data_IF_152907342580
#
_entry.id   IF_152907342580
#
_cell.length_a   1.000
_cell.length_b   1.000
_cell.length_c   1.000
_cell.angle_alpha   90.00
_cell.angle_beta   90.00
_cell.angle_gamma   90.00
#
_symmetry.space_group_name_H-M   'P 1'
#
loop_
_entity.id
_entity.type
_entity.pdbx_description
1 polymer ?
#
# COMPACT_ATOMS: atom_id res chain seq x y z
N UNK A 1 -8.57 11.74 12.63
CA UNK A 1 -7.89 10.61 13.39
C UNK A 1 -6.11 10.95 12.71
N UNK A 2 -5.80 11.78 12.01
CA UNK A 2 -4.24 12.00 12.39
C UNK A 2 -4.38 13.47 13.20
N UNK A 3 -5.08 14.65 13.40
CA UNK A 3 -5.01 15.50 14.39
C UNK A 3 -5.33 14.83 15.40
N UNK A 4 -6.30 14.08 15.33
CA UNK A 4 -6.42 13.30 16.67
C UNK A 4 -5.38 13.21 17.64
N UNK A 5 -4.75 12.39 16.42
CA UNK A 5 -3.65 11.77 16.97
C UNK A 5 -2.48 12.48 17.80
N UNK A 6 -2.71 13.96 17.31
CA UNK A 6 -1.41 14.94 17.46
C UNK A 6 -1.89 15.42 18.60
N UNK A 7 -3.51 15.66 18.65
CA UNK A 7 -3.77 16.40 19.89
C UNK A 7 -3.91 15.04 21.21
N UNK A 8 -3.32 13.89 21.38
CA UNK A 8 -3.57 13.09 22.02
C UNK A 8 -2.09 13.24 22.90
N UNK A 9 -1.46 14.30 22.16
CA UNK A 9 -0.11 14.37 23.00
C UNK A 9 1.35 14.00 22.18
N UNK A 10 0.97 13.72 21.04
CA UNK A 10 2.56 12.93 20.51
C UNK A 10 2.71 14.06 19.64
N UNK A 11 4.15 14.11 19.31
CA UNK A 11 4.77 15.44 18.83
C UNK A 11 4.88 14.47 16.88
N UNK A 12 4.55 15.38 16.04
CA UNK A 12 4.57 15.14 14.76
C UNK A 12 5.47 15.81 14.08
N UNK A 13 6.11 15.29 13.28
CA UNK A 13 6.89 15.43 11.78
C UNK A 13 6.33 14.96 10.63
N UNK A 14 5.96 15.98 9.46
CA UNK A 14 5.04 15.28 8.50
C UNK A 14 5.66 16.29 7.22
N UNK A 15 6.36 15.78 6.30
CA UNK A 15 6.52 16.05 5.10
C UNK A 15 5.45 15.97 3.89
N UNK A 16 5.52 16.74 3.07
CA UNK A 16 4.26 17.29 1.80
C UNK A 16 5.99 17.56 1.05
N UNK A 17 5.19 16.52 -0.37
CA UNK A 17 6.17 17.12 -1.58
C UNK A 17 5.37 18.34 -2.08
N UNK A 18 5.89 18.71 -3.46
CA UNK A 18 5.32 19.27 -4.39
C UNK A 18 4.42 18.72 -4.84
N UNK A 19 3.25 18.81 -4.56
CA UNK A 19 2.09 18.66 -4.91
C UNK A 19 1.62 18.23 -6.56
N UNK A 20 1.87 19.59 -7.39
CA UNK A 20 2.51 20.06 -9.08
C UNK A 20 3.40 18.12 -9.02
N UNK A 21 4.57 18.08 -8.58
CA UNK A 21 5.62 16.88 -8.85
C UNK A 21 5.13 15.40 -7.98
N UNK A 22 4.39 15.48 -7.22
CA UNK A 22 3.58 14.57 -7.01
C UNK A 22 2.41 14.03 -7.66
N UNK A 23 1.61 14.86 -8.49
CA UNK A 23 0.76 14.37 -9.32
C UNK A 23 0.75 13.75 -10.35
N UNK A 24 2.35 14.42 -11.06
CA UNK A 24 2.53 13.92 -11.91
C UNK A 24 3.78 12.34 -11.91
N UNK A 25 4.31 12.39 -11.05
CA UNK A 25 4.36 10.81 -10.14
C UNK A 25 3.83 9.90 -9.80
N UNK A 26 2.33 10.18 -9.70
CA UNK A 26 1.39 8.95 -9.86
C UNK A 26 0.66 9.36 -11.22
N UNK A 27 0.56 10.16 -11.75
CA UNK A 27 0.17 10.04 -13.32
C UNK A 27 0.97 8.43 -14.14
N UNK A 28 2.74 9.25 -13.88
CA UNK A 28 3.90 8.26 -14.24
C UNK A 28 3.09 6.50 -13.95
N UNK A 29 3.54 6.52 -12.41
CA UNK A 29 3.25 5.38 -12.32
C UNK A 29 2.34 4.78 -12.34
N UNK A 30 0.58 5.32 -12.59
CA UNK A 30 -0.37 4.45 -13.31
C UNK A 30 0.35 4.27 -14.39
N UNK A 31 0.61 5.19 -15.32
CA UNK A 31 0.75 4.76 -16.79
C UNK A 31 2.03 3.27 -17.01
N UNK A 32 3.14 3.33 -16.29
CA UNK A 32 4.26 2.59 -16.04
C UNK A 32 4.71 1.43 -15.36
N UNK A 33 3.62 1.69 -13.91
CA UNK A 33 3.61 0.19 -13.35
C UNK A 33 2.21 -0.05 -13.06
N UNK A 34 1.09 0.42 -13.69
CA UNK A 34 0.12 0.16 -13.20
C UNK A 34 -0.41 0.60 -11.71
N UNK A 35 -0.05 1.07 -10.90
CA UNK A 35 0.02 1.70 -9.91
C UNK A 35 0.10 3.03 -9.59
N UNK A 36 -0.64 3.99 -9.16
CA UNK A 36 -0.57 5.83 -8.82
C UNK A 36 -0.15 5.92 -7.26
N UNK A 37 0.04 4.81 -6.75
CA UNK A 37 0.12 4.62 -5.31
C UNK A 37 1.76 4.87 -4.74
N UNK A 38 2.78 4.52 -5.80
CA UNK A 38 3.95 4.07 -5.99
C UNK A 38 4.81 5.45 -5.16
N UNK A 39 4.22 6.79 -5.87
CA UNK A 39 5.27 7.66 -4.96
C UNK A 39 4.71 7.62 -3.38
N UNK A 40 3.73 7.48 -3.05
CA UNK A 40 2.99 7.41 -1.75
C UNK A 40 3.82 6.68 -1.13
N UNK A 41 4.69 5.17 -1.56
CA UNK A 41 5.07 4.22 -0.90
C UNK A 41 6.48 4.74 -1.06
N UNK A 42 7.60 5.57 -1.94
CA UNK A 42 8.53 6.33 -1.60
C UNK A 42 8.48 6.89 -0.57
N UNK A 43 7.63 8.00 -0.27
CA UNK A 43 7.28 8.38 1.06
C UNK A 43 7.08 7.68 2.17
N UNK A 44 6.36 6.89 2.38
CA UNK A 44 6.21 6.15 3.57
C UNK A 44 7.36 5.51 3.99
N UNK A 45 8.20 4.91 3.13
CA UNK A 45 9.17 4.27 3.43
C UNK A 45 11.02 5.14 3.32
N UNK A 46 11.28 6.49 2.72
CA UNK A 46 12.45 6.63 2.99
C UNK A 46 11.98 7.90 3.61
N UNK A 47 10.83 8.95 3.30
CA UNK A 47 10.92 10.34 4.32
C UNK A 47 10.85 10.14 6.08
N UNK A 48 10.58 8.46 6.61
CA UNK A 48 11.04 8.29 8.05
C UNK A 48 12.76 8.16 7.95
N UNK A 49 13.32 7.61 7.10
CA UNK A 49 14.94 7.42 7.58
C UNK A 49 15.65 9.14 7.16
N UNK A 50 14.96 9.70 5.70
CA UNK A 50 15.60 10.78 5.89
C UNK A 50 15.35 11.18 7.59
N UNK A 51 14.36 11.64 8.14
CA UNK A 51 14.31 12.40 9.67
C UNK A 51 14.96 11.86 10.41
N UNK A 52 15.08 10.61 10.36
CA UNK A 52 16.13 9.74 11.35
C UNK A 52 17.34 10.05 11.31
N UNK A 53 17.98 10.27 9.94
CA UNK A 53 19.23 10.39 9.54
C UNK A 53 19.53 11.91 9.63
N UNK A 54 18.35 12.48 9.60
CA UNK A 54 18.58 14.46 10.24
C UNK A 54 18.70 14.72 11.42
N UNK A 55 18.13 13.61 12.13
CA UNK A 55 17.83 14.42 13.65
C UNK A 55 18.78 13.23 14.45
N UNK A 56 19.15 12.53 14.21
CA UNK A 56 20.13 11.49 14.70
C UNK A 56 19.49 10.76 15.67
N UNK A 57 18.34 10.31 15.36
CA UNK A 57 17.37 9.05 15.60
C UNK A 57 17.81 8.06 15.08
N UNK A 58 18.62 7.01 16.40
CA UNK A 58 19.11 5.61 15.99
C UNK A 58 18.04 4.68 15.66
N UNK A 59 17.09 5.04 16.46
CA UNK A 59 15.56 3.99 16.12
C UNK A 59 14.70 4.36 15.30
N UNK A 60 13.68 3.73 14.24
CA UNK A 60 12.95 3.78 13.49
C UNK A 60 11.59 2.45 13.62
N UNK A 61 10.23 2.80 13.67
CA UNK A 61 9.27 1.69 14.18
C UNK A 61 8.47 1.67 12.97
N UNK A 62 8.41 0.63 12.73
CA UNK A 62 7.05 0.57 11.52
C UNK A 62 6.46 -0.36 12.49
N UNK A 63 5.01 -0.11 11.93
CA UNK A 63 3.86 -1.18 12.59
C UNK A 63 4.32 -2.95 12.14
N UNK A 64 3.50 -3.40 11.14
CA UNK A 64 4.16 -4.51 10.27
C UNK A 64 4.70 -4.71 9.28
N UNK A 65 5.21 -5.85 9.11
CA UNK A 65 6.78 -6.10 8.39
C UNK A 65 5.54 -6.89 6.81
N UNK A 66 5.27 -6.12 6.13
CA UNK A 66 4.50 -6.37 4.77
C UNK A 66 5.11 -7.71 4.19
N UNK A 67 6.67 -8.09 3.72
CA UNK A 67 7.03 -9.50 3.46
C UNK A 67 6.28 -10.62 4.20
N UNK A 68 6.09 -10.44 5.59
CA UNK A 68 5.61 -11.27 6.26
C UNK A 68 3.90 -11.12 6.34
N UNK A 69 3.70 -10.59 6.41
CA UNK A 69 2.32 -10.59 6.23
C UNK A 69 1.56 -10.11 5.25
N UNK A 70 2.36 -10.14 4.21
CA UNK A 70 1.05 -9.89 2.69
C UNK A 70 2.33 -11.04 1.81
N UNK A 71 2.89 -12.17 1.89
CA UNK A 71 3.50 -13.41 1.24
C UNK A 71 4.66 -12.76 0.22
N UNK A 72 4.74 -12.14 1.10
CA UNK A 72 6.78 -11.95 0.30
C UNK A 72 8.18 -12.60 1.28
N UNK A 73 9.60 -12.12 1.07
CA UNK A 73 10.22 -12.97 1.25
C UNK A 73 10.11 -13.34 2.91
N UNK A 74 10.30 -14.53 3.16
CA UNK A 74 10.61 -14.77 4.50
C UNK A 74 12.32 -14.98 4.96
N UNK A 75 13.08 -14.36 4.45
CA UNK A 75 14.82 -13.65 5.02
C UNK A 75 14.83 -13.12 6.20
N UNK A 76 13.72 -12.19 6.45
CA UNK A 76 13.30 -10.97 7.73
C UNK A 76 12.69 -12.02 9.02
N UNK A 77 11.86 -12.93 8.79
CA UNK A 77 10.31 -13.33 8.82
C UNK A 77 10.67 -13.43 10.72
N UNK A 78 11.84 -14.04 10.82
CA UNK A 78 12.23 -14.28 12.71
C UNK A 78 13.20 -13.09 13.46
N UNK A 79 13.70 -11.90 12.73
CA UNK A 79 14.20 -10.81 13.13
C UNK A 79 13.31 -9.68 13.83
N UNK A 80 13.98 -8.80 14.13
CA UNK A 80 13.09 -7.70 14.76
C UNK A 80 13.81 -6.47 13.85
N UNK A 81 14.76 -6.73 13.54
CA UNK A 81 15.77 -5.76 12.55
C UNK A 81 15.43 -6.26 11.24
N UNK A 82 15.08 -5.09 10.57
CA UNK A 82 15.39 -5.24 9.00
C UNK A 82 16.45 -4.72 8.11
N UNK A 83 17.43 -5.26 7.19
CA UNK A 83 18.63 -5.27 6.91
C UNK A 83 17.97 -3.67 5.48
N UNK A 84 18.62 -2.79 5.64
CA UNK A 84 18.00 -1.28 4.74
C UNK A 84 18.17 -1.42 3.51
N UNK A 85 19.15 -2.25 3.31
CA UNK A 85 19.72 -2.62 1.92
C UNK A 85 18.92 -3.11 0.80
N UNK A 86 17.61 -4.23 1.91
CA UNK A 86 16.94 -4.55 1.01
C UNK A 86 15.55 -3.87 0.84
N UNK A 87 15.92 -2.96 0.52
CA UNK A 87 15.12 -1.38 0.43
C UNK A 87 14.17 -1.46 -1.11
N UNK A 88 15.19 -1.22 -1.85
CA UNK A 88 14.71 -0.49 -3.37
C UNK A 88 14.13 -2.02 -4.31
N UNK A 89 14.66 -3.49 -3.94
CA UNK A 89 14.37 -4.24 -4.16
C UNK A 89 12.86 -4.47 -4.24
N UNK A 90 12.30 -5.19 -2.20
CA UNK A 90 11.02 -5.34 -2.42
C UNK A 90 9.94 -4.06 -2.29
N UNK A 91 10.13 -2.68 -2.33
CA UNK A 91 8.99 -2.03 -1.86
C UNK A 91 8.84 -0.79 -3.21
N UNK A 92 9.89 -0.90 -4.13
CA UNK A 92 9.89 0.31 -5.76
C UNK A 92 9.49 -0.86 -6.69
N UNK A 93 9.22 -2.42 -6.76
CA UNK A 93 8.95 -2.65 -7.91
C UNK A 93 10.08 -2.35 -9.26
N UNK A 94 11.06 -2.31 -8.30
CA UNK A 94 12.44 -2.06 -9.17
C UNK A 94 12.61 -0.88 -9.91
N UNK A 95 11.80 0.00 -9.77
CA UNK A 95 11.70 1.85 -10.15
C UNK A 95 12.02 2.33 -9.28
N UNK A 96 13.33 2.57 -8.77
CA UNK A 96 13.77 3.79 -7.60
C UNK A 96 13.55 5.05 -8.22
N UNK A 97 13.25 5.92 -7.61
CA UNK A 97 12.76 7.56 -7.21
C UNK A 97 13.78 7.90 -8.57
N UNK A 98 14.91 7.98 -8.39
CA UNK A 98 15.63 8.59 -9.80
C UNK A 98 15.45 7.78 -10.75
N UNK A 99 14.53 7.12 -11.12
CA UNK A 99 14.40 6.10 -12.53
C UNK A 99 13.27 7.34 -13.53
N UNK A 100 12.60 8.33 -12.55
CA UNK A 100 11.67 8.84 -13.11
C UNK A 100 12.09 9.91 -13.75
N UNK A 101 13.72 10.18 -13.79
CA UNK A 101 14.68 11.07 -14.31
C UNK A 101 14.12 11.05 -15.79
N UNK A 102 14.15 9.56 -16.68
CA UNK A 102 14.53 8.75 -17.53
C UNK A 102 13.05 9.52 -18.12
N UNK A 103 11.77 10.02 -17.61
CA UNK A 103 10.24 9.94 -18.06
C UNK A 103 10.43 11.60 -17.66
N UNK A 104 11.22 12.19 -17.69
CA UNK A 104 11.66 13.97 -17.99
C UNK A 104 10.78 14.97 -15.98
N UNK A 105 11.67 13.86 -15.09
CA UNK A 105 11.11 14.32 -14.15
C UNK A 105 12.36 14.97 -13.56
N UNK A 106 12.61 16.63 -13.27
CA UNK A 106 13.85 17.16 -12.65
C UNK A 106 14.25 16.03 -11.71
N UNK A 107 15.33 15.86 -11.97
CA UNK A 107 16.47 15.71 -10.09
C UNK A 107 16.21 16.15 -9.47
N UNK A 108 16.23 17.28 -9.29
CA UNK A 108 15.78 17.96 -8.18
C UNK A 108 14.39 17.81 -7.19
N UNK A 109 13.54 17.64 -7.87
CA UNK A 109 12.00 17.43 -7.69
C UNK A 109 12.27 16.04 -6.91
N UNK A 110 12.70 15.13 -7.37
CA UNK A 110 12.82 13.67 -7.02
C UNK A 110 13.68 13.83 -5.44
N UNK A 111 14.13 14.42 -5.27
CA UNK A 111 15.36 14.38 -3.53
C UNK A 111 14.30 13.99 -2.74
N UNK A 112 12.73 14.72 -2.36
CA UNK A 112 11.88 14.07 -0.91
C UNK A 112 11.57 12.93 -1.18
N UNK A 113 11.67 11.94 -2.04
CA UNK A 113 11.32 11.00 -2.55
C UNK A 113 12.66 9.82 -1.98
N UNK A 114 13.88 10.55 -2.01
CA UNK A 114 14.80 9.57 -1.80
C UNK A 114 15.37 9.17 -0.83
N UNK A 115 16.02 7.58 -0.64
CA UNK A 115 16.25 7.68 0.86
C UNK A 115 17.56 8.29 0.97
N UNK A 116 17.86 8.37 2.19
CA UNK A 116 19.21 9.08 2.80
C UNK A 116 20.19 7.80 2.01
N UNK A 117 21.62 8.72 2.00
CA UNK A 117 22.72 7.66 1.74
C UNK A 117 23.05 6.86 2.65
N UNK A 118 23.79 5.49 2.22
CA UNK A 118 23.73 4.27 3.12
C UNK A 118 24.73 4.24 4.41
N UNK A 119 25.59 5.29 3.63
CA UNK A 119 27.13 5.28 5.05
C UNK A 119 26.55 6.24 5.85
N UNK A 120 25.97 6.96 5.67
CA UNK A 120 25.19 8.06 6.81
C UNK A 120 24.44 7.15 8.04
N UNK A 121 23.39 6.59 7.10
CA UNK A 121 22.27 5.51 8.39
C UNK A 121 23.36 4.41 8.81
N UNK A 122 24.21 4.07 8.00
CA UNK A 122 25.61 2.91 8.94
C UNK A 122 25.91 3.96 9.89
N UNK A 123 26.79 4.94 9.89
CA UNK A 123 27.33 5.92 11.02
C UNK A 123 27.14 5.96 11.87
N UNK A 124 25.27 6.17 12.11
CA UNK A 124 24.73 6.64 13.16
C UNK A 124 24.34 5.19 13.89
N UNK A 125 23.92 4.56 13.28
CA UNK A 125 23.77 2.71 13.52
C UNK A 125 22.01 2.95 13.96
N UNK A 126 21.37 3.83 12.92
CA UNK A 126 20.14 3.42 12.67
C UNK A 126 19.79 2.12 12.89
N UNK A 127 18.69 1.89 13.16
CA UNK A 127 18.06 0.19 13.10
C UNK A 127 16.82 0.55 13.13
N UNK A 128 16.07 -0.21 11.88
CA UNK A 128 14.59 -0.53 11.47
C UNK A 128 14.13 -1.80 12.10
N UNK A 129 13.04 -1.08 13.58
CA UNK A 129 12.18 -2.73 13.91
C UNK A 129 10.79 -2.46 12.92
N UNK A 130 9.96 -3.10 13.53
CA UNK A 130 8.76 -3.83 13.23
C UNK A 130 7.96 -4.05 14.62
N UNK A 131 6.97 -3.50 14.99
CA UNK A 131 6.38 -3.59 15.94
C UNK A 131 5.57 -4.97 16.51
N UNK A 132 5.14 -5.50 14.92
CA UNK A 132 4.25 -6.92 14.86
C UNK A 132 5.53 -8.29 15.30
N UNK A 133 7.06 -7.59 15.44
CA UNK A 133 7.60 -8.51 16.27
C UNK A 133 7.81 -9.13 17.66
N UNK A 134 7.38 -7.90 18.57
CA UNK A 134 7.39 -7.54 19.98
C UNK A 134 5.69 -8.23 20.46
N UNK A 135 4.87 -7.76 19.20
CA UNK A 135 3.61 -7.85 19.75
C UNK A 135 2.94 -8.72 18.83
N UNK A 136 1.79 -9.33 18.76
CA UNK A 136 1.23 -10.16 17.99
C UNK A 136 0.21 -9.42 17.13
N UNK A 137 0.33 -9.30 15.52
CA UNK A 137 0.28 -8.02 14.46
C UNK A 137 -1.42 -8.58 14.22
N UNK A 138 -2.46 -8.15 15.07
CA UNK A 138 -3.69 -8.93 14.49
C UNK A 138 -4.44 -6.96 14.30
N UNK A 139 -4.68 -6.79 13.16
CA UNK A 139 -5.35 -5.66 12.28
C UNK A 139 -6.44 -5.27 13.54
N UNK A 140 -7.48 -6.29 13.41
CA UNK A 140 -8.84 -5.92 14.18
C UNK A 140 -8.74 -5.69 15.62
N UNK A 141 -7.32 -6.76 16.42
CA UNK A 141 -7.68 -6.12 17.32
C UNK A 141 -7.11 -4.56 17.93
N UNK A 142 -5.94 -4.56 16.94
CA UNK A 142 -5.45 -2.76 16.54
C UNK A 142 -6.28 -1.85 16.67
N UNK A 143 -7.63 -2.24 15.25
CA UNK A 143 -8.68 -1.61 15.48
C UNK A 143 -9.91 -1.41 16.40
N UNK A 144 -9.89 -2.39 17.62
CA UNK A 144 -10.60 -2.14 18.83
C UNK A 144 -10.11 -1.22 19.94
N UNK A 145 -8.67 -1.64 19.83
CA UNK A 145 -8.08 -1.19 21.02
C UNK A 145 -7.90 0.37 20.54
N UNK A 146 -7.37 1.36 19.38
CA UNK A 146 -7.68 2.42 18.53
C UNK A 146 -8.85 2.90 18.70
N UNK A 147 -10.13 2.08 18.88
CA UNK A 147 -11.46 2.89 18.75
C UNK A 147 -11.75 2.80 20.22
N UNK A 148 -11.07 2.33 20.89
CA UNK A 148 -11.62 2.44 22.81
C UNK A 148 -10.45 3.45 23.38
N UNK A 149 -9.60 3.96 22.74
CA UNK A 149 -8.40 4.48 24.25
C UNK A 149 -8.05 6.05 23.17
N UNK A 150 -8.39 6.08 21.71
CA UNK A 150 -8.24 7.09 21.05
C UNK A 150 -9.65 7.55 20.17
N UNK A 151 -9.53 8.74 19.64
CA UNK A 151 -10.69 9.48 19.20
C UNK A 151 -10.45 8.83 17.71
N UNK A 152 -9.80 7.28 17.35
CA UNK A 152 -10.06 6.96 15.98
C UNK A 152 -11.74 6.82 15.61
N UNK A 153 -11.74 7.26 14.40
CA UNK A 153 -13.45 6.92 13.77
C UNK A 153 -13.17 6.38 12.34
N UNK A 154 -13.88 4.61 12.47
CA UNK A 154 -14.14 4.53 11.44
C UNK A 154 -14.82 5.02 10.00
N UNK A 155 -14.66 4.83 8.79
CA UNK A 155 -15.49 4.78 7.80
C UNK A 155 -16.97 4.55 8.33
N UNK A 156 -17.77 5.61 7.94
CA UNK A 156 -19.14 5.62 8.32
C UNK A 156 -19.86 4.26 7.24
N UNK A 157 -19.13 3.85 6.35
CA UNK A 157 -19.31 2.52 5.30
C UNK A 157 -17.93 1.70 4.75
N UNK A 158 -18.16 0.62 4.49
CA UNK A 158 -16.55 -0.09 4.01
C UNK A 158 -16.02 0.75 3.35
N UNK A 159 -15.16 0.55 3.16
CA UNK A 159 -14.12 1.19 1.76
C UNK A 159 -14.64 -0.06 0.45
N UNK A 160 -13.84 0.36 -0.67
CA UNK A 160 -14.67 -0.61 -1.96
C UNK A 160 -13.46 -1.52 -1.87
N UNK A 161 -13.46 -2.73 -2.56
CA UNK A 161 -12.45 -3.57 -2.58
C UNK A 161 -12.39 -4.46 -1.35
N UNK A 162 -12.77 -4.13 -0.32
CA UNK A 162 -13.46 -4.98 1.20
C UNK A 162 -14.37 -4.60 1.56
N UNK A 163 -14.57 -5.42 2.69
CA UNK A 163 -15.29 -5.35 3.89
C UNK A 163 -14.92 -4.87 5.40
N UNK A 164 -13.76 -4.46 5.38
CA UNK A 164 -13.77 -3.42 6.18
C UNK A 164 -13.96 -1.87 6.23
N UNK A 165 -13.86 -1.39 7.95
CA UNK A 165 -14.20 0.18 7.38
C UNK A 165 -13.27 0.92 8.38
N UNK A 166 -11.98 0.58 8.91
CA UNK A 166 -10.92 1.04 9.97
C UNK A 166 -9.24 0.81 8.75
N UNK A 167 -8.91 0.86 7.97
CA UNK A 167 -7.80 0.39 7.17
C UNK A 167 -7.56 1.55 6.35
N UNK A 168 -6.59 2.31 5.88
CA UNK A 168 -6.00 3.17 4.77
C UNK A 168 -7.07 4.09 4.37
N UNK A 169 -8.07 5.20 5.48
CA UNK A 169 -8.95 6.03 5.30
C UNK A 169 -8.75 7.75 4.99
N UNK A 170 -6.71 7.84 4.70
CA UNK A 170 -6.22 8.99 4.44
C UNK A 170 -6.05 9.54 3.22
N UNK A 171 -5.89 8.39 2.42
CA UNK A 171 -5.83 8.63 1.07
C UNK A 171 -7.17 7.83 -0.32
N UNK A 172 -7.12 9.37 -0.95
CA UNK A 172 -8.49 8.69 -1.79
C UNK A 172 -8.22 7.86 -3.60
N UNK A 173 -6.74 7.76 -3.21
CA UNK A 173 -6.00 6.51 -4.55
C UNK A 173 -6.24 4.92 -3.92
N UNK A 174 -6.61 4.87 -2.12
CA UNK A 174 -6.19 3.60 -1.82
C UNK A 174 -6.97 2.61 -2.88
N UNK A 175 -8.60 2.95 -2.70
CA UNK A 175 -9.44 2.02 -3.63
C UNK A 175 -8.98 1.67 -5.11
N UNK A 176 -8.36 2.76 -5.92
CA UNK A 176 -8.19 2.05 -7.32
C UNK A 176 -6.44 1.88 -7.05
N UNK A 177 -5.43 1.50 -5.79
CA UNK A 177 -4.12 1.16 -5.54
C UNK A 177 -4.92 -0.93 -5.58
N UNK A 178 -5.38 -0.85 -4.76
CA UNK A 178 -6.23 -1.96 -4.81
C UNK A 178 -6.81 -2.72 -6.21
N UNK A 179 -8.12 -2.23 -6.64
CA UNK A 179 -8.43 -2.61 -7.91
C UNK A 179 -7.14 -2.95 -8.83
N UNK A 180 -6.34 -2.13 -9.07
CA UNK A 180 -5.46 -2.42 -9.92
C UNK A 180 -4.36 -3.33 -9.59
N UNK A 181 -4.13 -4.05 -8.29
CA UNK A 181 -3.44 -5.14 -7.45
C UNK A 181 -4.94 -6.16 -7.99
N UNK A 182 -5.47 -6.05 -8.41
CA UNK A 182 -6.83 -7.04 -8.49
C UNK A 182 -6.57 -7.35 -10.22
N UNK A 183 -6.50 -6.13 -10.54
CA UNK A 183 -5.90 -6.24 -12.59
C UNK A 183 -4.55 -7.17 -12.76
N UNK A 184 -4.11 -6.89 -11.81
CA UNK A 184 -2.60 -6.84 -12.16
C UNK A 184 -2.58 -8.33 -11.89
N UNK A 185 -2.97 -8.89 -9.96
CA UNK A 185 -2.80 -10.34 -9.79
C UNK A 185 -3.79 -10.98 -9.67
N UNK A 186 -5.17 -10.40 -9.78
CA UNK A 186 -6.29 -11.50 -9.52
C UNK A 186 -6.59 -11.58 -8.13
N UNK A 187 -5.79 -10.99 -7.68
CA UNK A 187 -6.06 -11.19 -5.93
C UNK A 187 -6.33 -9.58 -5.58
N UNK A 188 -7.08 -8.75 -4.90
CA UNK A 188 -7.01 -7.64 -4.38
C UNK A 188 -6.83 -7.78 -3.17
N UNK A 189 -7.41 -6.01 -1.86
CA UNK A 189 -7.41 -6.32 -0.64
C UNK A 189 -7.93 -7.36 0.06
N UNK A 190 -9.56 -7.67 -0.56
CA UNK A 190 -10.17 -8.57 0.67
C UNK A 190 -9.60 -9.96 0.39
N UNK A 191 -8.87 -10.48 -0.21
CA UNK A 191 -8.04 -11.47 -0.19
C UNK A 191 -6.48 -11.36 0.99
N UNK A 192 -6.26 -10.03 1.04
CA UNK A 192 -5.17 -9.94 2.23
C UNK A 192 -5.61 -9.94 3.51
N UNK A 193 -7.31 -8.95 3.40
CA UNK A 193 -7.63 -9.12 5.04
C UNK A 193 -8.19 -10.30 5.60
N UNK A 194 -8.64 -11.43 4.60
CA UNK A 194 -9.49 -12.76 4.75
C UNK A 194 -8.29 -13.37 5.08
N UNK A 195 -7.03 -12.79 4.32
CA UNK A 195 -5.95 -14.22 4.55
C UNK A 195 -5.50 -13.79 6.05
N UNK A 196 -5.06 -12.66 6.39
CA UNK A 196 -5.10 -12.27 7.43
C UNK A 196 -6.14 -12.66 9.14
N UNK A 197 -7.20 -12.52 8.89
CA UNK A 197 -8.08 -12.91 9.87
C UNK A 197 -8.23 -14.58 9.71
N UNK A 198 -8.48 -15.48 8.49
CA UNK A 198 -8.03 -16.76 8.60
C UNK A 198 -7.30 -17.29 9.69
N UNK A 199 -5.66 -16.96 9.82
CA UNK A 199 -4.39 -17.33 10.32
C UNK A 199 -4.67 -17.03 11.62
N UNK A 200 -5.72 -16.05 12.03
CA UNK A 200 -5.70 -15.83 13.06
C UNK A 200 -7.05 -16.31 14.01
N UNK A 201 -7.38 -16.90 13.24
CA UNK A 201 -9.01 -18.16 13.36
C UNK A 201 -9.83 -17.34 13.62
N UNK A 202 -10.17 -16.36 13.29
CA UNK A 202 -11.63 -14.90 13.13
C UNK A 202 -12.80 -15.27 12.41
N UNK A 203 -12.25 -16.05 10.82
CA UNK A 203 -12.70 -16.21 10.12
C UNK A 203 -12.74 -17.81 9.78
N UNK A 204 -13.45 -18.75 9.04
CA UNK A 204 -13.67 -19.84 8.10
C UNK A 204 -13.10 -19.46 7.21
N UNK A 205 -12.13 -20.69 6.18
CA UNK A 205 -11.66 -20.47 4.88
C UNK A 205 -12.83 -19.99 3.83
N UNK A 206 -14.09 -20.65 3.98
CA UNK A 206 -15.03 -21.11 3.29
C UNK A 206 -15.69 -19.85 3.53
N UNK A 207 -15.82 -18.97 4.63
CA UNK A 207 -15.82 -17.60 4.78
C UNK A 207 -14.97 -16.78 3.75
N UNK A 208 -13.61 -16.69 4.15
CA UNK A 208 -12.92 -15.59 3.06
C UNK A 208 -13.29 -15.99 1.93
N UNK A 209 -13.21 -17.19 0.99
CA UNK A 209 -13.61 -17.35 0.49
C UNK A 209 -15.22 -17.00 -0.25
N UNK A 210 -15.64 -16.41 0.15
CA UNK A 210 -17.06 -16.00 0.05
C UNK A 210 -17.11 -14.35 -0.36
N UNK A 211 -16.03 -13.81 0.90
CA UNK A 211 -15.95 -12.79 1.11
C UNK A 211 -15.14 -12.56 -0.30
N UNK A 212 -13.98 -12.65 -0.64
CA UNK A 212 -13.18 -12.79 -1.81
C UNK A 212 -13.96 -12.53 -3.02
N UNK A 213 -15.10 -13.87 -3.23
CA UNK A 213 -16.19 -13.41 -4.05
C UNK A 213 -16.33 -12.26 -4.53
N UNK A 214 -17.02 -11.76 -3.28
CA UNK A 214 -17.90 -10.63 -2.92
C UNK A 214 -17.45 -9.33 -3.31
N UNK A 215 -16.49 -9.47 -2.80
CA UNK A 215 -15.40 -7.87 -2.82
C UNK A 215 -14.04 -7.64 -3.64
N UNK A 216 -13.65 -8.60 -4.14
CA UNK A 216 -11.98 -8.34 -4.58
C UNK A 216 -12.73 -8.13 -6.15
N UNK A 217 -12.08 -6.96 -7.12
CA UNK A 217 -12.36 -6.39 -8.14
C UNK A 217 -13.51 -5.42 -8.22
N UNK A 218 -14.31 -5.54 -7.28
CA UNK A 218 -15.03 -4.16 -6.98
C UNK A 218 -14.39 -3.02 -7.27
N UNK A 219 -15.42 -2.47 -8.29
CA UNK A 219 -14.87 -0.81 -9.27
C UNK A 219 -14.99 -0.45 -8.14
N UNK A 220 -13.79 0.94 -8.44
CA UNK A 220 -13.64 2.23 -6.53
C UNK A 220 -14.29 3.02 -7.32
N UNK A 221 -15.65 3.78 -7.43
CA UNK A 221 -16.82 4.44 -7.93
C UNK A 221 -16.35 5.40 -6.51
N UNK A 222 -16.41 5.51 -5.75
CA UNK A 222 -16.50 6.19 -4.94
C UNK A 222 -15.60 7.73 -4.86
N UNK A 223 -14.33 7.55 -4.98
CA UNK A 223 -13.26 8.48 -5.60
C UNK A 223 -13.08 8.36 -7.17
N UNK A 224 -13.36 7.73 -8.17
CA UNK A 224 -13.25 7.73 -9.37
C UNK A 224 -12.74 9.03 -10.34
N UNK A 225 -14.01 9.26 -10.08
CA UNK A 225 -13.71 11.38 -10.68
C UNK A 225 -12.61 11.93 -10.20
N UNK A 226 -12.48 11.95 -8.92
CA UNK A 226 -11.42 12.73 -7.98
C UNK A 226 -10.10 12.05 -8.08
N UNK A 227 -10.01 10.82 -8.63
CA UNK A 227 -9.08 9.92 -8.76
C UNK A 227 -8.41 10.54 -10.73
N UNK A 228 -9.40 10.58 -11.59
CA UNK A 228 -9.14 10.80 -12.83
C UNK A 228 -8.84 12.51 -12.86
N UNK A 229 -9.23 13.01 -12.48
CA UNK A 229 -8.87 14.83 -12.40
C UNK A 229 -7.79 14.56 -11.87
N UNK A 230 -6.93 14.50 -10.73
CA UNK A 230 -5.48 13.95 -10.19
C UNK A 230 -4.66 13.74 -11.07
N UNK A 231 -5.37 12.63 -11.51
CA UNK A 231 -4.54 12.13 -12.58
C UNK A 231 -3.98 12.84 -14.29
N UNK A 232 -5.27 13.27 -14.48
CA UNK A 232 -4.92 14.14 -15.62
C UNK A 232 -5.65 13.29 -16.74
N UNK A 233 -6.70 12.17 -16.83
CA UNK A 233 -7.04 11.11 -17.40
C UNK A 233 -7.96 11.00 -17.46
N UNK A 234 -8.40 10.05 -19.00
CA UNK A 234 -10.20 10.26 -19.23
C UNK A 234 -10.49 8.65 -18.45
N UNK A 235 -11.44 8.27 -18.18
CA UNK A 235 -11.89 6.85 -18.16
C UNK A 235 -11.58 6.42 -19.18
N UNK A 236 -11.98 6.10 -20.01
CA UNK A 236 -11.59 5.32 -21.29
C UNK A 236 -10.03 4.88 -21.32
N UNK A 237 -8.77 6.33 -20.81
CA UNK A 237 -7.90 6.07 -20.62
C UNK A 237 -7.46 4.95 -19.59
N UNK A 238 -7.73 5.18 -18.48
CA UNK A 238 -8.10 4.39 -17.54
C UNK A 238 -8.29 2.73 -17.51
N UNK A 239 -9.27 2.95 -18.23
CA UNK A 239 -9.90 1.34 -18.84
C UNK A 239 -8.72 0.26 -19.96
N UNK A 240 -8.15 1.58 -20.79
CA UNK A 240 -7.04 1.04 -21.56
C UNK A 240 -5.76 1.00 -20.76
N UNK A 241 -5.42 1.38 -19.90
CA UNK A 241 -4.46 0.98 -19.44
C UNK A 241 -4.71 -0.24 -18.46
N UNK A 242 -5.73 0.04 -17.60
CA UNK A 242 -6.28 -1.81 -16.85
C UNK A 242 -5.97 -2.81 -18.08
N UNK A 243 -6.03 -2.62 -19.00
CA UNK A 243 -6.25 -3.82 -19.95
C UNK A 243 -4.77 -4.00 -19.90
N UNK A 244 -4.11 -3.56 -20.42
CA UNK A 244 -2.55 -3.43 -20.17
C UNK A 244 -2.01 -4.35 -19.44
N UNK A 245 -2.36 -4.20 -18.38
CA UNK A 245 -1.86 -4.84 -17.08
C UNK A 245 -2.98 -6.26 -16.53
N UNK A 246 -3.57 -6.45 -17.43
CA UNK A 246 -4.36 -8.08 -17.69
C UNK A 246 -3.36 -9.28 -18.30
N UNK A 247 -2.70 -9.60 -17.56
CA UNK A 247 -1.83 -11.03 -17.86
C UNK A 247 -3.15 -12.28 -18.35
N UNK A 248 -2.44 -12.70 -19.37
CA UNK A 248 -3.02 -13.64 -19.91
C UNK A 248 -3.20 -14.87 -19.32
N UNK A 249 -2.63 -15.15 -18.86
CA UNK A 249 -2.88 -16.57 -18.06
C UNK A 249 -3.77 -16.32 -16.67
N UNK A 250 -3.71 -14.71 -16.43
CA UNK A 250 -4.70 -14.72 -14.69
C UNK A 250 -6.39 -14.75 -16.01
N UNK A 251 -6.22 -14.47 -16.80
CA UNK A 251 -7.40 -13.51 -17.41
C UNK A 251 -7.72 -13.72 -18.52
N UNK A 252 -9.63 -14.12 -18.97
CA UNK A 252 -10.17 -14.53 -20.18
C UNK A 252 -10.88 -13.13 -20.05
N UNK A 253 -11.39 -12.37 -21.54
CA UNK A 253 -12.46 -11.53 -22.21
C UNK A 253 -13.24 -12.63 -22.20
N UNK A 254 -14.75 -12.13 -21.95
CA UNK A 254 -16.27 -12.86 -22.09
C UNK A 254 -16.96 -11.74 -22.57
N UNK A 255 -18.35 -11.80 -23.29
CA UNK A 255 -19.30 -11.25 -23.45
C UNK A 255 -19.60 -10.35 -22.20
N UNK A 256 -19.17 -10.26 -21.18
CA UNK A 256 -19.46 -9.42 -19.85
C UNK A 256 -18.47 -8.67 -19.44
N UNK A 257 -17.18 -8.74 -20.35
CA UNK A 257 -16.33 -7.74 -19.46
C UNK A 257 -14.55 -9.34 -19.39
N UNK A 258 -14.10 -8.81 -18.61
CA UNK A 258 -13.06 -9.69 -17.79
C UNK A 258 -13.16 -10.49 -17.11
N UNK A 259 -13.05 -11.60 -16.62
CA UNK A 259 -13.49 -12.96 -15.87
C UNK A 259 -11.92 -13.47 -15.52
N UNK A 260 -11.32 -13.80 -14.10
CA UNK A 260 -10.51 -14.75 -13.93
C UNK A 260 -10.62 -16.30 -14.13
N UNK A 261 -9.60 -17.02 -14.89
CA UNK A 261 -9.36 -17.97 -15.24
C UNK A 261 -9.72 -19.32 -14.02
N UNK A 262 -9.22 -18.71 -13.08
CA UNK A 262 -9.15 -19.76 -11.77
C UNK A 262 -9.39 -19.06 -10.88
N UNK A 263 -10.67 -18.33 -10.57
CA UNK A 263 -11.13 -18.13 -9.50
C UNK A 263 -10.84 -18.73 -8.25
N UNK A 264 -10.80 -18.01 -6.91
CA UNK A 264 -10.44 -19.28 -5.87
C UNK A 264 -11.52 -19.76 -5.31
N UNK A 265 -12.59 -18.94 -5.64
CA UNK A 265 -14.18 -19.95 -5.20
C UNK A 265 -14.85 -20.73 -5.83
N UNK A 266 -14.10 -21.21 -7.19
CA UNK A 266 -13.80 -22.28 -8.67
C UNK A 266 -13.29 -23.62 -7.66
N UNK A 267 -11.83 -23.52 -6.97
CA UNK A 267 -10.93 -24.21 -7.11
C UNK A 267 -11.51 -25.42 -5.95
N UNK A 268 -12.61 -25.41 -5.60
CA UNK A 268 -13.19 -26.56 -4.23
C UNK A 268 -14.58 -27.62 -4.86
N UNK A 269 -14.62 -27.57 -6.43
CA UNK A 269 -15.32 -28.25 -7.04
C UNK A 269 -15.15 -29.70 -7.63
#
# INVERSE_FOLDING_TARGET
>A
NQQDFIMSGFHNITGFADGRVHRLLSKLALMHLGDPFQPFIYGQTNYPLQIAANFDIPLLMYGENGEVEYGGEMKNAFRATREISDHDRHYFSNLPPEAWAEYGVDPKDLVPYKAPPYERIKEKGLEIHFFGYYHFWDPQENFYYCSQHTAFTPNPERSEGTYSKYASLDDKLDCLHYYLMHVKFGIGRTTSDTAHEIRDGKISREEGIALVKRFDGEYPRKYFQFCMDYLDITEETFLEICDTWRSDHLWEQSGNGWKLKKPIWEAEG
#
